data_IF_548526257030
#
_entry.id   IF_548526257030
#
_cell.length_a   1.000
_cell.length_b   1.000
_cell.length_c   1.000
_cell.angle_alpha   90.00
_cell.angle_beta   90.00
_cell.angle_gamma   90.00
#
_symmetry.space_group_name_H-M   'P 1'
#
loop_
_entity.id
_entity.type
_entity.pdbx_description
1 polymer ?
#
# COMPACT_ATOMS: atom_id res chain seq x y z
N UNK A 1 11.27 -58.77 31.47
CA UNK A 1 10.17 -57.84 30.79
C UNK A 1 10.22 -56.81 31.63
N UNK A 2 10.61 -56.35 32.75
CA UNK A 2 10.52 -54.88 33.66
C UNK A 2 12.10 -53.87 32.43
N UNK A 3 12.61 -54.56 32.09
CA UNK A 3 13.53 -53.64 31.38
C UNK A 3 13.37 -53.32 30.11
N UNK A 4 12.43 -54.32 29.21
CA UNK A 4 11.77 -53.97 27.71
C UNK A 4 10.78 -53.04 27.93
N UNK A 5 10.41 -52.96 29.09
CA UNK A 5 9.29 -52.04 29.15
C UNK A 5 9.43 -50.70 29.67
N UNK A 6 10.69 -50.38 30.54
CA UNK A 6 11.48 -48.80 30.40
C UNK A 6 11.43 -48.80 29.30
N UNK A 7 12.52 -49.50 28.63
CA UNK A 7 12.95 -49.02 27.14
C UNK A 7 12.06 -48.53 26.48
N UNK A 8 10.95 -49.11 26.02
CA UNK A 8 9.34 -48.76 25.50
C UNK A 8 9.01 -47.68 25.60
N UNK A 9 8.68 -47.35 27.30
CA UNK A 9 8.55 -46.01 27.67
C UNK A 9 9.16 -44.94 27.40
N UNK A 10 10.86 -44.92 27.30
CA UNK A 10 11.73 -43.96 26.93
C UNK A 10 11.89 -43.66 25.42
N UNK A 11 11.63 -44.61 24.45
CA UNK A 11 11.16 -44.03 23.47
C UNK A 11 9.54 -43.52 23.08
N UNK A 12 8.50 -44.20 23.67
CA UNK A 12 7.29 -43.53 23.40
C UNK A 12 7.45 -41.91 23.82
N UNK A 13 8.10 -41.63 24.77
CA UNK A 13 8.62 -40.34 25.85
C UNK A 13 9.22 -39.63 24.65
N UNK A 14 10.10 -40.30 23.74
CA UNK A 14 11.31 -39.43 23.36
C UNK A 14 10.87 -39.23 21.50
N UNK A 15 9.47 -40.11 21.05
CA UNK A 15 9.09 -39.69 19.82
C UNK A 15 7.61 -38.88 20.20
N UNK A 16 7.27 -38.36 21.31
CA UNK A 16 6.32 -37.71 21.64
C UNK A 16 7.04 -36.20 21.55
N UNK A 17 7.96 -36.44 22.38
CA UNK A 17 9.05 -35.10 22.53
C UNK A 17 9.66 -34.57 21.25
N UNK A 18 9.68 -35.63 20.02
CA UNK A 18 10.37 -35.43 18.63
C UNK A 18 9.12 -34.52 17.76
N UNK A 19 7.84 -35.19 18.20
CA UNK A 19 6.66 -34.89 17.40
C UNK A 19 6.05 -33.49 17.71
N UNK A 20 6.25 -33.37 19.16
CA UNK A 20 5.91 -31.75 19.87
C UNK A 20 6.95 -30.61 19.54
N UNK A 21 8.10 -31.00 18.90
CA UNK A 21 8.91 -29.74 18.98
C UNK A 21 8.77 -29.64 17.15
N UNK A 22 8.18 -30.67 16.59
CA UNK A 22 8.07 -31.16 14.89
C UNK A 22 6.88 -29.70 14.98
N UNK A 23 5.92 -29.52 15.87
CA UNK A 23 4.87 -29.39 15.68
C UNK A 23 4.50 -27.92 16.09
N UNK A 24 5.76 -27.43 16.84
CA UNK A 24 5.61 -26.08 16.99
C UNK A 24 5.45 -25.56 16.50
N UNK A 25 4.82 -24.07 15.94
CA UNK A 25 4.90 -23.19 14.72
C UNK A 25 5.04 -22.09 15.77
N UNK A 26 6.33 -21.51 15.61
CA UNK A 26 5.98 -19.58 16.01
C UNK A 26 5.41 -19.12 14.96
N UNK A 27 4.36 -18.28 15.38
CA UNK A 27 3.42 -17.47 14.91
C UNK A 27 4.20 -16.09 15.17
N UNK A 28 4.57 -14.92 14.06
CA UNK A 28 4.86 -13.79 14.71
C UNK A 28 3.65 -12.63 14.60
N UNK A 29 2.31 -13.65 14.26
CA UNK A 29 1.14 -12.57 14.25
C UNK A 29 0.81 -11.91 15.36
N UNK A 30 0.96 -10.81 15.74
CA UNK A 30 0.06 -9.94 16.71
C UNK A 30 -1.26 -10.08 16.91
N UNK A 31 -2.26 -10.36 16.08
CA UNK A 31 -3.65 -10.71 16.08
C UNK A 31 -3.73 -11.90 16.83
N UNK A 32 -2.82 -12.92 16.94
CA UNK A 32 -3.02 -14.28 17.71
C UNK A 32 -2.76 -13.75 19.05
N UNK A 33 -2.48 -13.13 19.97
CA UNK A 33 -2.07 -12.36 21.08
C UNK A 33 -3.38 -11.68 21.45
N UNK A 34 -4.22 -11.25 20.63
CA UNK A 34 -5.33 -10.97 21.01
C UNK A 34 -6.35 -11.47 21.96
N UNK A 35 -7.37 -10.78 22.96
CA UNK A 35 -8.29 -11.49 23.62
C UNK A 35 -9.02 -12.23 22.87
N UNK A 36 -9.46 -13.79 22.50
CA UNK A 36 -10.18 -14.05 21.69
C UNK A 36 -12.35 -14.05 22.39
N UNK A 37 -12.32 -13.63 23.42
CA UNK A 37 -13.44 -13.79 24.09
C UNK A 37 -14.18 -12.17 23.35
N UNK A 38 -13.29 -11.19 23.23
CA UNK A 38 -13.53 -10.53 22.33
C UNK A 38 -14.28 -9.76 21.22
N UNK A 39 -15.88 -9.82 20.57
CA UNK A 39 -16.39 -9.46 19.10
C UNK A 39 -15.13 -8.78 18.55
N UNK A 40 -15.14 -7.59 18.92
CA UNK A 40 -13.88 -6.47 18.51
C UNK A 40 -12.56 -6.76 17.78
N UNK A 41 -11.89 -7.93 18.57
CA UNK A 41 -10.94 -8.68 18.61
C UNK A 41 -11.25 -9.62 17.38
N UNK A 42 -12.23 -10.64 17.40
CA UNK A 42 -12.86 -11.66 16.55
C UNK A 42 -12.74 -11.09 14.58
N UNK A 43 -13.25 -9.57 15.24
CA UNK A 43 -13.59 -9.13 13.55
C UNK A 43 -12.13 -8.76 13.39
N UNK A 44 -11.46 -8.09 13.54
CA UNK A 44 -10.35 -7.48 13.50
C UNK A 44 -9.52 -8.79 12.85
N UNK A 45 -9.16 -10.08 13.72
CA UNK A 45 -8.70 -11.01 12.91
C UNK A 45 -8.87 -11.34 11.81
N UNK A 46 -10.48 -11.89 11.15
CA UNK A 46 -11.19 -11.83 9.75
C UNK A 46 -10.67 -11.18 8.79
N UNK A 47 -10.84 -9.65 9.23
CA UNK A 47 -10.46 -8.63 8.22
C UNK A 47 -8.69 -8.80 8.38
N UNK A 48 -8.24 -8.85 9.07
CA UNK A 48 -6.75 -9.26 8.61
C UNK A 48 -6.55 -10.51 7.43
N UNK A 49 -6.95 -11.62 7.91
CA UNK A 49 -7.35 -13.03 7.41
C UNK A 49 -7.34 -12.85 5.93
N UNK A 50 -8.52 -12.54 5.75
CA UNK A 50 -9.16 -12.23 4.34
C UNK A 50 -9.34 -11.08 3.77
N UNK A 51 -8.48 -10.03 4.38
CA UNK A 51 -8.77 -9.17 3.87
C UNK A 51 -7.16 -7.92 3.49
N UNK A 52 -6.29 -8.05 4.30
CA UNK A 52 -4.78 -7.70 4.67
C UNK A 52 -4.24 -8.41 4.45
N UNK A 53 -3.60 -7.44 3.05
CA UNK A 53 -2.23 -7.66 2.52
C UNK A 53 -0.78 -7.78 3.26
N UNK A 54 -1.49 -9.42 4.12
CA UNK A 54 -0.08 -9.30 4.93
C UNK A 54 1.23 -9.54 4.28
N UNK A 55 1.43 -9.24 3.46
CA UNK A 55 2.80 -8.89 2.45
C UNK A 55 2.97 -7.67 2.36
N UNK A 56 2.04 -6.61 2.78
CA UNK A 56 2.89 -5.32 2.56
C UNK A 56 4.59 -4.97 2.75
N UNK A 57 5.09 -4.68 1.90
CA UNK A 57 6.45 -3.80 2.39
C UNK A 57 6.09 -2.24 2.27
N UNK A 58 6.21 -1.57 3.30
CA UNK A 58 6.22 -0.18 2.88
C UNK A 58 7.79 0.57 2.84
N UNK A 59 7.81 0.91 1.90
CA UNK A 59 9.26 1.68 1.69
C UNK A 59 9.47 2.72 1.59
N UNK A 60 9.56 3.74 2.59
CA UNK A 60 10.05 5.33 2.83
C UNK A 60 11.49 5.80 2.23
N UNK A 61 11.41 6.87 1.29
CA UNK A 61 12.50 7.42 1.18
C UNK A 61 12.65 8.35 1.01
N UNK A 62 13.44 8.94 1.64
CA UNK A 62 14.60 10.29 1.76
C UNK A 62 15.36 10.92 1.45
N UNK A 63 15.17 12.23 1.62
CA UNK A 63 16.14 13.15 0.43
C UNK A 63 15.99 14.16 0.26
N UNK A 64 17.32 15.00 -0.09
CA UNK A 64 17.67 16.11 0.20
C UNK A 64 16.49 17.41 -0.62
N UNK A 65 15.75 16.70 -1.51
CA UNK A 65 14.77 17.84 -2.28
C UNK A 65 13.62 16.68 -2.39
N UNK A 66 12.25 17.12 -3.11
CA UNK A 66 11.36 16.45 -3.61
C UNK A 66 11.52 16.01 -4.84
N UNK A 67 12.27 16.27 -5.47
CA UNK A 67 12.47 16.03 -7.06
C UNK A 67 13.71 14.83 -6.88
N UNK A 68 15.06 14.80 -6.11
CA UNK A 68 15.71 14.06 -5.93
C UNK A 68 14.78 12.87 -5.41
N UNK A 69 13.87 12.45 -4.63
CA UNK A 69 12.96 11.60 -4.06
C UNK A 69 12.44 11.05 -5.04
N UNK A 70 11.27 11.60 -5.70
CA UNK A 70 10.71 11.37 -7.03
C UNK A 70 11.27 10.51 -8.21
N UNK A 71 13.07 10.74 -8.45
CA UNK A 71 14.00 10.30 -9.16
C UNK A 71 13.98 9.10 -8.21
N UNK A 72 14.85 8.67 -7.42
CA UNK A 72 15.18 7.70 -6.58
C UNK A 72 13.95 6.72 -6.43
N UNK A 73 12.79 7.29 -6.07
CA UNK A 73 11.43 6.24 -6.23
C UNK A 73 11.26 5.67 -7.36
N UNK A 74 11.51 6.16 -8.68
CA UNK A 74 10.70 5.85 -9.90
C UNK A 74 11.81 5.06 -10.17
N UNK A 75 13.49 5.28 -10.10
CA UNK A 75 14.38 4.04 -10.21
C UNK A 75 14.39 2.76 -9.45
N UNK A 76 14.03 2.86 -8.19
CA UNK A 76 13.61 2.20 -7.09
C UNK A 76 12.43 1.35 -7.96
N UNK A 77 11.02 1.87 -8.45
CA UNK A 77 9.83 1.23 -8.47
C UNK A 77 10.48 0.38 -10.07
N UNK A 78 11.08 1.04 -10.76
CA UNK A 78 11.32 -0.20 -12.33
C UNK A 78 12.26 -1.05 -11.42
N UNK A 79 13.50 -1.44 -10.48
CA UNK A 79 14.25 -2.73 -10.15
C UNK A 79 13.10 -3.34 -9.48
N UNK A 80 12.18 -2.85 -8.86
CA UNK A 80 11.38 -3.85 -8.22
C UNK A 80 10.62 -4.33 -9.03
N UNK A 81 9.83 -3.46 -9.91
CA UNK A 81 8.95 -4.11 -11.32
C UNK A 81 9.49 -5.39 -11.67
N UNK A 82 10.86 -5.45 -12.50
CA UNK A 82 11.48 -6.36 -12.93
C UNK A 82 11.89 -7.89 -11.88
N UNK A 83 11.06 -7.42 -10.64
CA UNK A 83 11.39 -8.60 -9.47
C UNK A 83 10.03 -9.57 -9.15
N UNK A 84 9.64 -9.90 -10.54
CA UNK A 84 8.04 -10.37 -10.60
C UNK A 84 8.01 -11.80 -9.82
N UNK A 85 9.58 -12.68 -9.48
CA UNK A 85 9.63 -13.93 -8.30
C UNK A 85 9.10 -13.71 -7.03
N UNK A 86 9.52 -12.21 -6.77
CA UNK A 86 9.42 -11.26 -5.44
C UNK A 86 8.31 -10.47 -4.82
N UNK A 87 7.36 -9.98 -6.13
CA UNK A 87 6.68 -8.75 -5.66
C UNK A 87 5.24 -9.21 -6.83
N UNK A 88 4.66 -9.52 -5.95
CA UNK A 88 3.23 -9.87 -6.56
C UNK A 88 2.48 -8.25 -7.29
N UNK A 89 2.92 -7.42 -6.18
CA UNK A 89 2.01 -5.92 -7.10
C UNK A 89 3.19 -5.12 -6.17
N UNK A 90 2.95 -3.60 -7.35
CA UNK A 90 3.64 -2.42 -6.46
C UNK A 90 2.87 -1.59 -6.93
N UNK A 91 2.44 -1.03 -5.92
CA UNK A 91 1.99 -0.05 -5.71
C UNK A 91 2.98 1.64 -5.60
N UNK A 92 2.64 2.42 -5.76
CA UNK A 92 2.84 4.02 -5.87
C UNK A 92 2.41 4.69 -6.20
N UNK A 93 2.78 6.40 -5.37
CA UNK A 93 1.70 7.26 -5.66
C UNK A 93 1.86 7.75 -7.10
N UNK A 94 0.89 7.81 -7.57
CA UNK A 94 0.69 8.35 -9.11
C UNK A 94 1.22 9.46 -9.36
N UNK A 95 2.54 10.03 -10.25
CA UNK A 95 3.40 10.80 -10.60
C UNK A 95 2.23 11.80 -11.55
N UNK A 96 2.07 13.22 -11.76
CA UNK A 96 1.60 14.04 -12.29
C UNK A 96 1.50 13.45 -13.56
N UNK A 97 3.07 13.10 -14.41
CA UNK A 97 3.10 12.94 -15.95
C UNK A 97 2.09 11.40 -15.97
N UNK A 98 1.55 10.32 -14.82
CA UNK A 98 0.48 9.10 -14.86
C UNK A 98 -0.67 9.55 -15.19
N UNK A 99 -0.80 10.52 -14.11
CA UNK A 99 -2.05 11.46 -13.81
C UNK A 99 -2.48 11.97 -15.20
N UNK A 100 -1.74 12.97 -15.64
CA UNK A 100 -1.63 13.15 -17.23
C UNK A 100 -2.26 12.23 -18.25
N UNK A 101 -1.29 11.43 -18.11
CA UNK A 101 -1.53 10.62 -19.20
C UNK A 101 -2.62 9.12 -19.18
N UNK A 102 -3.17 9.05 -17.82
CA UNK A 102 -4.40 8.17 -17.53
C UNK A 102 -5.74 9.25 -17.56
N UNK A 103 -5.41 10.52 -16.98
CA UNK A 103 -6.45 11.51 -16.89
C UNK A 103 -7.01 12.73 -17.62
N UNK A 104 -6.03 12.60 -18.30
CA UNK A 104 -5.72 13.55 -19.43
C UNK A 104 -7.19 13.61 -20.98
N UNK A 105 -7.58 12.38 -21.31
CA UNK A 105 -8.24 12.13 -21.85
C UNK A 105 -9.63 12.04 -21.83
N UNK A 106 -10.06 12.12 -19.90
CA UNK A 106 -11.33 12.54 -20.13
C UNK A 106 -11.21 14.53 -19.34
N UNK A 107 -10.13 14.85 -18.76
CA UNK A 107 -10.09 16.30 -18.70
C UNK A 107 -10.58 16.81 -20.39
N UNK A 108 -9.41 16.28 -21.09
CA UNK A 108 -9.64 16.97 -22.80
C UNK A 108 -11.13 16.52 -22.97
N UNK A 109 -11.89 14.92 -22.58
CA UNK A 109 -13.39 15.06 -22.92
C UNK A 109 -14.06 15.99 -22.26
N UNK A 110 -14.33 16.01 -21.23
CA UNK A 110 -14.79 17.13 -20.15
C UNK A 110 -14.74 18.66 -21.00
N UNK A 111 -13.78 18.94 -21.36
CA UNK A 111 -13.31 20.58 -21.88
C UNK A 111 -14.25 20.26 -23.00
N UNK A 112 -13.99 19.55 -24.19
CA UNK A 112 -14.75 19.48 -25.44
C UNK A 112 -16.27 19.38 -25.44
N UNK A 113 -16.99 18.53 -24.55
CA UNK A 113 -18.10 18.64 -24.29
C UNK A 113 -18.70 19.58 -23.10
N UNK A 114 -18.36 20.35 -22.46
CA UNK A 114 -18.40 21.21 -21.12
C UNK A 114 -19.67 22.38 -21.96
N UNK A 115 -20.04 22.83 -21.09
CA UNK A 115 -21.11 24.18 -21.60
C UNK A 115 -20.18 25.66 -21.76
N UNK A 116 -20.15 26.06 -23.04
CA UNK A 116 -19.44 27.06 -23.56
C UNK A 116 -19.02 28.03 -23.11
N UNK A 117 -20.26 28.43 -22.14
CA UNK A 117 -20.26 29.17 -20.83
C UNK A 117 -19.27 29.49 -19.81
N UNK A 118 -19.00 27.79 -19.66
CA UNK A 118 -18.09 27.41 -18.78
C UNK A 118 -16.49 27.85 -19.52
N UNK A 119 -16.43 27.49 -20.22
CA UNK A 119 -15.46 27.83 -21.62
C UNK A 119 -15.02 29.12 -21.92
N UNK A 120 -15.68 30.01 -21.77
CA UNK A 120 -15.80 31.62 -22.18
C UNK A 120 -15.41 32.13 -20.62
N UNK A 121 -15.89 31.93 -19.55
CA UNK A 121 -15.69 32.25 -18.02
C UNK A 121 -14.16 32.12 -17.88
N UNK A 122 -13.49 30.54 -18.25
CA UNK A 122 -12.56 30.18 -18.03
C UNK A 122 -11.34 31.18 -19.18
N UNK A 123 -11.71 31.66 -20.14
CA UNK A 123 -11.00 32.53 -21.35
C UNK A 123 -10.84 33.85 -20.52
N UNK A 124 -11.90 34.50 -20.15
CA UNK A 124 -11.83 35.54 -19.38
C UNK A 124 -11.09 35.84 -18.13
N UNK A 125 -11.15 34.40 -17.27
CA UNK A 125 -10.20 34.31 -16.45
C UNK A 125 -8.36 34.43 -16.38
N UNK A 126 -8.51 33.44 -17.20
CA UNK A 126 -6.87 33.38 -18.01
C UNK A 126 -6.41 34.87 -18.96
N UNK A 127 -7.23 35.17 -19.39
CA UNK A 127 -6.85 36.80 -20.53
C UNK A 127 -5.80 37.32 -19.63
N UNK A 128 -4.74 38.00 -20.73
CA UNK A 128 -3.45 38.16 -20.73
C UNK A 128 -3.21 39.23 -19.29
N UNK A 129 -2.54 39.07 -18.55
CA UNK A 129 -2.51 40.32 -17.22
C UNK A 129 -3.56 39.70 -16.11
N UNK A 130 -4.13 39.18 -16.40
CA UNK A 130 -5.34 38.54 -15.60
C UNK A 130 -4.80 36.61 -14.91
N UNK A 131 -4.13 36.07 -15.77
CA UNK A 131 -3.81 34.51 -16.19
C UNK A 131 -2.95 34.47 -14.57
N UNK A 132 -1.89 34.75 -13.97
CA UNK A 132 -1.06 34.89 -13.33
C UNK A 132 -1.55 35.13 -11.72
N UNK A 133 -2.98 36.08 -11.74
CA UNK A 133 -3.24 36.06 -10.34
C UNK A 133 -4.35 34.97 -10.37
N UNK A 134 -5.00 34.65 -11.63
CA UNK A 134 -6.47 33.74 -11.67
C UNK A 134 -5.39 32.28 -10.91
N UNK A 135 -4.56 32.34 -11.61
CA UNK A 135 -3.35 30.75 -11.36
C UNK A 135 -3.00 30.85 -9.55
N UNK A 136 -2.51 31.85 -9.36
CA UNK A 136 -2.33 31.66 -7.79
C UNK A 136 -3.36 31.53 -6.79
N UNK A 137 -4.44 32.57 -7.22
CA UNK A 137 -5.55 32.02 -6.38
C UNK A 137 -6.72 30.15 -6.53
N UNK A 138 -5.95 30.40 -7.63
CA UNK A 138 -6.64 28.54 -7.52
C UNK A 138 -5.72 27.69 -7.05
N UNK A 139 -4.26 28.04 -6.76
CA UNK A 139 -3.18 27.47 -6.21
C UNK A 139 -4.06 27.13 -4.68
N UNK A 140 -3.91 28.47 -4.34
CA UNK A 140 -4.29 28.54 -2.95
C UNK A 140 -5.67 27.48 -1.95
N UNK A 141 -6.81 28.04 -3.07
CA UNK A 141 -7.86 27.47 -2.90
C UNK A 141 -7.55 25.53 -3.07
N UNK A 142 -6.33 24.98 -3.69
CA UNK A 142 -6.12 23.58 -4.03
C UNK A 142 -5.41 23.48 -2.47
N UNK A 143 -4.85 24.25 -1.79
CA UNK A 143 -4.13 23.89 -0.62
C UNK A 143 -4.70 24.08 0.10
N UNK A 144 -5.81 24.76 0.44
CA UNK A 144 -6.75 24.71 1.80
C UNK A 144 -7.63 23.52 1.53
N UNK A 145 -8.12 23.01 0.64
CA UNK A 145 -8.62 21.48 -0.03
C UNK A 145 -8.17 20.41 0.35
N UNK A 146 -6.74 20.47 0.57
CA UNK A 146 -6.23 19.21 1.15
C UNK A 146 -5.20 19.46 2.77
#
# INVERSE_FOLDING_TARGET
MKRILRVTIVILVFALAVLAITRVRFSSDVFELLPGDLPEARGLDQINRFFSRDAQLILTIDGQSGRAVDEATGALAVVLHEQDSLISDLFREADFKRILAEGGPLVAWAWFNGPPEHLSSLESRLAAGKSTEALHGALEEIHDAF
#
